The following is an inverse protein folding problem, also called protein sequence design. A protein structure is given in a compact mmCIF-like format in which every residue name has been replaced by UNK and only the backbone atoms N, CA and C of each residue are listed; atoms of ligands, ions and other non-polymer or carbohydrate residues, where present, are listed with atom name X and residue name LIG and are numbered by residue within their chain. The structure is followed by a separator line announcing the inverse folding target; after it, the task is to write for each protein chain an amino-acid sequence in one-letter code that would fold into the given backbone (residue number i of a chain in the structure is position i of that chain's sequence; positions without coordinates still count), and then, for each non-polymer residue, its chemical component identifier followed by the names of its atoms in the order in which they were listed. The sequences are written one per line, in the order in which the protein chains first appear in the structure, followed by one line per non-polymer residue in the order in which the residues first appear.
data_IF_930864412531
#
_entry.id   IF_930864412531
#
_cell.length_a   1.000
_cell.length_b   1.000
_cell.length_c   1.000
_cell.angle_alpha   90.00
_cell.angle_beta   90.00
_cell.angle_gamma   90.00
#
_symmetry.space_group_name_H-M   'P 1'
#
loop_
_entity.id
_entity.type
_entity.pdbx_description
1 polymer ?
#
# COMPACT_ATOMS: atom_id res chain seq x y z
N UNK A 1 1.39 -9.93 22.75
CA UNK A 1 2.12 -9.33 21.46
C UNK A 1 3.38 -9.55 22.08
N UNK A 2 4.02 -9.77 23.02
CA UNK A 2 5.33 -10.34 23.38
C UNK A 2 5.58 -11.30 23.08
N UNK A 3 5.08 -12.59 22.75
CA UNK A 3 5.00 -13.44 22.46
C UNK A 3 5.26 -13.99 20.93
N UNK A 4 4.95 -13.01 20.47
CA UNK A 4 4.88 -12.95 18.84
C UNK A 4 6.13 -12.08 18.33
N UNK A 5 7.22 -12.73 18.04
CA UNK A 5 8.21 -12.91 17.37
C UNK A 5 8.54 -13.38 16.16
N UNK A 6 8.05 -12.87 14.93
CA UNK A 6 7.59 -13.17 13.45
C UNK A 6 8.05 -11.74 12.84
N UNK A 7 9.04 -12.73 11.43
CA UNK A 7 9.15 -11.62 10.75
C UNK A 7 8.12 -11.20 9.53
N UNK A 8 6.92 -11.44 9.68
CA UNK A 8 5.46 -10.78 9.10
C UNK A 8 4.64 -10.03 10.44
N UNK A 9 4.73 -10.29 11.37
CA UNK A 9 4.10 -9.26 12.50
C UNK A 9 4.47 -8.67 12.84
N UNK A 10 3.84 -7.14 13.26
CA UNK A 10 4.04 -5.87 13.65
C UNK A 10 4.36 -6.14 14.81
N UNK A 11 5.93 -5.97 15.64
CA UNK A 11 6.64 -6.25 16.52
C UNK A 11 6.58 -4.88 17.23
N UNK A 12 5.88 -5.60 18.80
CA UNK A 12 5.86 -4.45 19.84
C UNK A 12 7.56 -4.23 20.27
N UNK A 13 7.59 -2.87 20.14
CA UNK A 13 9.24 -2.52 20.33
C UNK A 13 9.16 -2.05 21.82
N UNK A 14 7.81 -1.65 22.74
CA UNK A 14 8.23 -0.89 24.31
C UNK A 14 6.56 -1.11 24.98
N UNK A 15 6.55 -1.00 25.48
CA UNK A 15 5.45 -0.66 26.35
C UNK A 15 5.05 -0.40 27.86
N UNK A 16 4.54 0.52 28.50
CA UNK A 16 4.45 1.29 29.79
C UNK A 16 3.45 1.65 30.45
N UNK A 17 3.04 1.83 31.28
CA UNK A 17 1.87 2.63 31.79
C UNK A 17 1.85 3.70 32.05
N UNK A 18 1.32 4.28 31.88
CA UNK A 18 0.85 6.28 32.39
C UNK A 18 -0.37 6.59 33.01
N UNK A 19 -0.65 7.19 34.18
CA UNK A 19 -1.48 7.45 34.72
C UNK A 19 -2.06 8.62 34.55
N UNK A 20 -3.21 9.03 34.46
CA UNK A 20 -4.07 10.28 34.17
C UNK A 20 -3.84 11.13 35.39
N UNK A 21 -3.75 12.53 35.52
CA UNK A 21 -4.13 13.27 37.00
C UNK A 21 -5.72 12.63 37.73
N UNK A 22 -6.53 12.20 36.65
CA UNK A 22 -8.10 11.30 37.47
C UNK A 22 -7.91 10.01 38.43
N UNK A 23 -6.12 10.00 38.13
CA UNK A 23 -5.58 8.86 38.44
C UNK A 23 -6.04 7.21 37.71
N UNK A 24 -6.46 7.31 36.57
CA UNK A 24 -6.68 6.15 35.31
C UNK A 24 -5.58 6.05 34.69
N UNK A 25 -4.88 4.51 35.19
CA UNK A 25 -4.18 3.92 34.45
C UNK A 25 -4.01 3.07 32.74
N UNK A 26 -3.42 3.52 32.05
CA UNK A 26 -3.46 3.49 30.93
C UNK A 26 -2.17 2.76 30.21
N UNK A 27 -2.50 1.42 29.64
CA UNK A 27 -1.24 0.64 28.66
C UNK A 27 -1.03 1.33 27.43
N UNK A 28 -0.16 1.73 27.44
CA UNK A 28 0.80 2.23 25.99
C UNK A 28 1.46 1.18 25.10
N UNK A 29 0.99 0.98 24.28
CA UNK A 29 1.78 -0.36 23.25
C UNK A 29 2.71 0.44 22.13
N UNK A 30 4.27 0.52 21.90
CA UNK A 30 5.10 1.35 21.07
C UNK A 30 5.23 0.27 19.65
N UNK A 31 4.70 -0.03 19.08
CA UNK A 31 4.86 -0.71 17.96
C UNK A 31 5.45 -0.31 16.75
N UNK A 32 5.85 -1.05 15.76
CA UNK A 32 5.93 -0.91 14.53
C UNK A 32 5.95 -0.11 13.92
N UNK A 33 6.30 0.87 13.32
CA UNK A 33 5.53 2.07 12.50
C UNK A 33 5.62 1.11 11.11
N UNK A 34 4.10 1.34 10.71
CA UNK A 34 3.32 0.69 9.31
C UNK A 34 3.07 2.38 8.78
N UNK A 35 3.64 2.35 7.61
CA UNK A 35 3.48 3.74 6.99
C UNK A 35 1.86 3.98 6.48
N UNK A 36 1.09 5.19 6.90
CA UNK A 36 -0.48 5.22 7.21
C UNK A 36 -0.81 4.81 5.04
N UNK A 37 0.12 5.63 4.54
CA UNK A 37 -0.23 5.03 2.88
C UNK A 37 -0.01 3.53 2.57
N UNK A 38 0.17 2.77 3.38
CA UNK A 38 0.46 1.07 3.25
C UNK A 38 -1.15 0.70 3.40
N UNK A 39 -1.32 0.84 4.43
CA UNK A 39 -2.27 0.52 4.79
C UNK A 39 -3.71 0.93 4.21
N UNK A 40 -3.68 2.43 4.34
CA UNK A 40 -4.58 2.56 3.68
C UNK A 40 -5.15 2.71 2.06
N UNK A 41 -3.83 2.30 1.29
CA UNK A 41 -4.08 1.27 0.21
C UNK A 41 -4.63 0.19 -0.07
N UNK A 42 -4.49 -0.92 0.81
CA UNK A 42 -4.43 -2.20 0.86
C UNK A 42 -6.19 -2.38 1.60
N UNK A 43 -6.72 -1.09 2.10
CA UNK A 43 -8.05 -0.80 2.17
C UNK A 43 -8.32 -0.23 1.27
N UNK A 44 -8.26 0.08 0.22
CA UNK A 44 -8.72 0.79 -1.32
C UNK A 44 -8.63 -0.43 -2.05
N UNK A 45 -7.76 -1.01 -2.27
CA UNK A 45 -7.85 -1.86 -3.79
C UNK A 45 -8.50 -3.19 -3.53
N UNK A 46 -9.44 -3.27 -2.70
CA UNK A 46 -10.41 -4.37 -1.95
C UNK A 46 -11.61 -4.05 -2.91
N UNK A 47 -11.95 -2.44 -2.55
CA UNK A 47 -12.98 -1.95 -2.84
C UNK A 47 -13.29 -1.87 -4.03
N UNK A 48 -12.02 -1.47 -5.38
CA UNK A 48 -12.06 -1.27 -6.71
C UNK A 48 -11.71 -2.57 -7.37
N UNK A 49 -11.02 -3.83 -6.84
CA UNK A 49 -11.03 -4.83 -7.44
C UNK A 49 -12.66 -5.77 -7.47
N UNK A 50 -12.73 -5.92 -6.15
CA UNK A 50 -13.92 -6.90 -5.79
C UNK A 50 -15.54 -6.01 -5.75
N UNK A 51 -15.52 -4.92 -5.70
CA UNK A 51 -16.89 -4.31 -5.73
C UNK A 51 -17.11 -3.61 -6.95
N UNK A 52 -15.82 -2.86 -7.52
CA UNK A 52 -15.92 -2.23 -9.15
C UNK A 52 -15.28 -3.21 -10.01
N UNK A 53 -14.70 -4.27 -10.11
CA UNK A 53 -14.17 -4.83 -10.95
C UNK A 53 -12.91 -4.45 -11.59
N UNK A 54 -12.68 -2.90 -11.26
CA UNK A 54 -11.67 -2.61 -11.76
C UNK A 54 -10.15 -2.36 -11.59
N UNK A 55 -9.30 -2.80 -12.10
CA UNK A 55 -7.74 -2.53 -12.41
C UNK A 55 -7.07 -1.42 -12.67
N UNK A 56 -5.90 -0.68 -11.25
CA UNK A 56 -5.76 0.62 -11.46
C UNK A 56 -4.36 0.46 -12.49
N UNK A 57 -3.60 -0.53 -12.36
CA UNK A 57 -2.54 -0.42 -13.34
C UNK A 57 -1.74 0.67 -13.31
N UNK A 58 -1.72 1.69 -12.36
CA UNK A 58 -1.04 2.88 -11.56
C UNK A 58 -0.61 3.14 -11.02
N UNK A 59 -0.35 2.07 -9.87
CA UNK A 59 0.05 2.41 -8.23
C UNK A 59 1.49 2.90 -8.02
N UNK A 60 1.10 3.97 -7.48
CA UNK A 60 2.85 4.51 -7.23
C UNK A 60 2.41 5.85 -6.46
N UNK A 61 3.68 6.56 -5.87
CA UNK A 61 3.42 6.95 -4.49
C UNK A 61 3.28 8.41 -4.82
N UNK A 62 2.81 8.80 -6.02
CA UNK A 62 2.34 9.62 -6.69
C UNK A 62 0.95 10.02 -7.13
N UNK A 63 0.03 8.79 -7.51
CA UNK A 63 -1.13 8.90 -7.60
C UNK A 63 -1.83 7.98 -5.87
N UNK A 64 -1.34 8.10 -4.72
CA UNK A 64 -1.89 7.78 -3.77
C UNK A 64 -2.19 9.06 -2.73
N UNK A 65 -1.60 10.40 -3.27
CA UNK A 65 -2.25 11.39 -2.20
C UNK A 65 -3.24 12.52 -3.09
N UNK A 66 -4.16 13.44 -3.02
CA UNK A 66 -5.07 14.03 -3.53
C UNK A 66 -4.19 15.20 -3.44
N UNK A 67 -3.84 15.95 -4.40
CA UNK A 67 -3.20 17.15 -4.42
C UNK A 67 -3.48 18.31 -3.96
N UNK A 68 -5.16 18.19 -3.62
CA UNK A 68 -5.41 19.89 -3.19
C UNK A 68 -5.75 19.82 -1.57
N UNK A 69 -5.64 18.40 -1.03
CA UNK A 69 -5.92 18.31 0.69
C UNK A 69 -5.01 17.44 1.40
N UNK A 70 -3.80 16.88 0.41
CA UNK A 70 -2.95 16.45 1.06
C UNK A 70 -3.34 14.84 1.74
N UNK A 71 -4.83 14.20 1.45
CA UNK A 71 -5.52 13.07 1.74
C UNK A 71 -5.02 12.29 1.33
N UNK A 72 -4.54 10.90 1.73
CA UNK A 72 -4.07 9.87 0.80
C UNK A 72 -5.95 9.47 0.52
N UNK A 73 -5.50 9.08 -1.38
CA UNK A 73 -6.96 8.80 -1.79
C UNK A 73 -6.42 8.10 -2.99
N UNK A 74 -6.60 7.15 -3.43
CA UNK A 74 -6.56 6.28 -5.17
C UNK A 74 -6.55 7.61 -5.74
N UNK A 75 -5.51 7.94 -6.65
CA UNK A 75 -5.69 9.02 -7.91
C UNK A 75 -5.37 8.24 -9.35
N UNK A 76 -5.72 9.13 -10.15
CA UNK A 76 -5.58 8.76 -11.79
C UNK A 76 -5.71 7.47 -12.09
N UNK A 77 -7.58 7.79 -12.43
CA UNK A 77 -7.34 6.25 -12.99
C UNK A 77 -7.54 5.95 -14.62
N UNK A 78 -6.53 7.41 -15.05
CA UNK A 78 -6.23 7.31 -16.61
C UNK A 78 -5.86 5.97 -17.24
N UNK A 79 -4.98 5.08 -16.59
CA UNK A 79 -4.43 3.93 -17.18
C UNK A 79 -5.36 2.76 -16.14
N UNK A 80 -6.57 2.92 -15.62
CA UNK A 80 -7.83 1.86 -14.68
C UNK A 80 -8.37 1.23 -16.08
N UNK A 81 -8.79 -0.30 -15.98
CA UNK A 81 -9.37 -0.92 -16.66
C UNK A 81 -9.72 -1.82 -16.04
N UNK A 82 -11.29 -2.40 -16.40
CA UNK A 82 -11.96 -3.86 -16.11
C UNK A 82 -12.11 -4.77 -17.52
N UNK A 83 -10.69 -5.16 -15.69
CA UNK A 83 -10.22 -6.70 -16.64
C UNK A 83 -11.24 -8.12 -17.25
N UNK A 84 -11.28 -8.35 -18.24
CA UNK A 84 -12.43 -9.19 -18.85
C UNK A 84 -11.60 -10.69 -19.00
N UNK A 85 -11.73 -11.64 -18.07
CA UNK A 85 -11.02 -12.88 -17.95
C UNK A 85 -10.99 -13.48 -19.95
N UNK A 86 -10.29 -13.97 -20.16
CA UNK A 86 -9.96 -14.11 -21.55
C UNK A 86 -9.52 -12.92 -22.33
N UNK A 87 -9.99 -11.82 -22.10
CA UNK A 87 -9.50 -10.53 -23.54
C UNK A 87 -7.90 -10.34 -22.72
N UNK A 88 -7.10 -9.98 -23.94
CA UNK A 88 -6.00 -9.57 -24.07
C UNK A 88 -5.65 -8.11 -23.49
N UNK A 89 -4.78 -7.92 -22.70
CA UNK A 89 -4.85 -6.09 -22.17
C UNK A 89 -2.88 -6.05 -22.50
N UNK A 90 -2.76 -4.36 -22.69
CA UNK A 90 -1.59 -4.33 -23.01
C UNK A 90 -0.31 -4.40 -22.11
N UNK A 91 0.57 -5.09 -21.93
CA UNK A 91 1.71 -5.74 -20.66
C UNK A 91 2.62 -4.51 -20.02
N UNK A 92 2.48 -3.58 -21.26
CA UNK A 92 3.59 -2.25 -21.10
C UNK A 92 2.73 -1.50 -20.56
N UNK A 93 1.84 -1.32 -19.73
CA UNK A 93 0.92 -1.06 -18.22
C UNK A 93 1.66 -0.77 -16.95
N UNK A 94 1.58 0.49 -16.43
CA UNK A 94 2.28 0.05 -15.24
C UNK A 94 3.10 1.23 -15.02
N UNK A 95 4.01 2.37 -14.15
CA UNK A 95 5.00 2.76 -13.94
C UNK A 95 6.48 1.31 -13.61
N UNK A 96 7.19 1.73 -13.96
CA UNK A 96 8.73 1.02 -14.37
C UNK A 96 9.11 0.33 -13.08
N UNK A 97 9.00 0.95 -11.76
CA UNK A 97 9.55 0.77 -10.84
C UNK A 97 8.58 -0.37 -10.02
N UNK A 98 7.30 -0.51 -10.11
CA UNK A 98 6.10 -0.68 -9.43
C UNK A 98 5.41 -2.00 -10.12
N UNK A 99 5.88 -2.68 -11.50
CA UNK A 99 5.41 -3.07 -12.82
C UNK A 99 5.85 -4.84 -12.01
N UNK A 100 4.69 -5.61 -11.93
CA UNK A 100 4.22 -7.14 -11.84
C UNK A 100 5.46 -7.86 -12.52
N UNK A 101 6.01 -8.78 -12.21
CA UNK A 101 6.94 -9.75 -13.26
C UNK A 101 6.23 -10.51 -14.26
N UNK A 102 4.96 -10.73 -14.27
CA UNK A 102 4.34 -11.00 -15.17
C UNK A 102 4.25 -10.13 -16.20
N UNK A 103 4.13 -8.90 -16.40
CA UNK A 103 3.94 -7.65 -16.78
C UNK A 103 5.15 -7.64 -17.36
N UNK A 104 6.51 -7.49 -16.90
CA UNK A 104 7.53 -7.49 -17.32
C UNK A 104 7.69 -8.74 -18.66
N UNK A 105 7.32 -10.31 -18.41
CA UNK A 105 7.56 -11.43 -19.15
C UNK A 105 6.61 -11.23 -20.31
N UNK A 106 5.63 -10.05 -20.73
CA UNK A 106 4.89 -9.13 -21.43
C UNK A 106 3.26 -10.46 -21.54
N UNK A 107 3.63 -10.53 -20.19
CA UNK A 107 1.94 -11.58 -20.31
C UNK A 107 0.64 -10.63 -20.51
N UNK A 108 -0.46 -10.76 -21.60
CA UNK A 108 -1.68 -9.99 -21.76
C UNK A 108 -2.61 -10.31 -21.14
N UNK A 109 -2.42 -11.25 -20.38
CA UNK A 109 -3.35 -12.29 -19.33
C UNK A 109 -3.51 -12.07 -17.64
N UNK A 110 -3.55 -10.69 -17.32
CA UNK A 110 -3.00 -10.48 -15.77
C UNK A 110 -4.11 -10.44 -15.49
N UNK A 111 -4.24 -10.03 -13.81
CA UNK A 111 -5.58 -9.87 -13.19
C UNK A 111 -5.17 -8.14 -12.62
N UNK A 112 -5.92 -8.05 -11.34
CA UNK A 112 -6.45 -7.30 -10.48
C UNK A 112 -4.46 -7.17 -9.49
N UNK A 113 -4.15 -8.50 -9.75
CA UNK A 113 -3.17 -8.92 -8.66
C UNK A 113 -1.69 -7.84 -9.01
N UNK A 114 -1.73 -7.31 -10.26
CA UNK A 114 -0.59 -6.43 -10.44
C UNK A 114 -0.84 -4.96 -9.85
N UNK A 115 -1.81 -4.68 -8.95
CA UNK A 115 -1.85 -3.58 -8.15
C UNK A 115 -1.50 -4.24 -6.83
N UNK A 116 -1.72 -5.32 -6.67
CA UNK A 116 -1.18 -5.75 -5.33
C UNK A 116 0.31 -5.52 -5.30
N UNK A 117 0.98 -6.08 -6.46
CA UNK A 117 2.34 -6.48 -6.42
C UNK A 117 3.17 -4.49 -6.56
N UNK A 118 2.42 -3.91 -7.20
CA UNK A 118 2.33 -2.22 -7.17
C UNK A 118 2.78 -1.79 -5.93
N UNK A 119 1.67 -2.19 -4.69
CA UNK A 119 2.28 -1.45 -3.83
C UNK A 119 2.72 -2.25 -2.80
N UNK A 120 2.91 -3.43 -3.09
CA UNK A 120 3.91 -3.98 -2.10
C UNK A 120 6.02 -3.27 -2.71
N UNK A 121 5.68 -2.76 -3.83
CA UNK A 121 6.79 -1.96 -4.16
C UNK A 121 7.03 -0.88 -3.83
N UNK A 122 5.42 -0.31 -3.54
CA UNK A 122 5.53 1.11 -2.19
C UNK A 122 5.82 1.30 -1.00
N UNK A 123 5.14 0.04 -0.55
CA UNK A 123 5.79 -0.61 0.88
C UNK A 123 7.07 -1.03 1.08
N UNK A 124 7.90 -1.46 0.14
CA UNK A 124 9.14 -1.71 -0.10
C UNK A 124 9.97 -0.46 -0.14
N UNK A 125 9.65 0.49 -0.79
CA UNK A 125 10.24 1.72 -1.49
C UNK A 125 9.94 2.57 -0.38
N UNK A 126 9.17 2.82 0.81
CA UNK A 126 8.78 4.10 1.86
C UNK A 126 9.88 4.30 2.79
N UNK A 127 10.66 2.94 3.19
CA UNK A 127 11.97 3.08 3.78
C UNK A 127 13.14 3.87 3.14
N UNK A 128 12.86 3.58 1.54
CA UNK A 128 14.10 4.52 0.82
C UNK A 128 14.06 5.45 0.96
N UNK A 129 12.10 6.47 0.67
CA UNK A 129 11.98 7.97 0.83
C UNK A 129 12.09 8.56 1.82
N UNK A 130 12.54 8.40 3.12
CA UNK A 130 12.74 8.74 4.32
C UNK A 130 14.11 9.01 4.83
N UNK A 131 14.97 9.00 3.49
CA UNK A 131 16.34 9.19 3.67
C UNK A 131 16.74 10.57 2.50
N UNK A 132 15.59 11.12 2.01
CA UNK A 132 15.56 12.09 1.38
C UNK A 132 14.76 13.24 1.88
N UNK A 133 15.41 13.48 2.91
CA UNK A 133 14.88 14.88 3.77
C UNK A 133 15.71 15.02 5.29
N UNK A 134 17.31 15.13 4.55
CA UNK A 134 18.25 15.94 5.49
C UNK A 134 18.40 17.38 5.01
N UNK A 135 17.75 18.19 5.56
CA UNK A 135 18.44 20.27 5.28
C UNK A 135 18.47 20.11 6.48
#
# INVERSE_FOLDING_TARGET
MRLLDHPNVVSLKHCFFSKTENDELYLNLVLEYVPETVHRIFRALPYIHRTIGVCHRDIKPQNLVNPHTHQLKLCDFGSAKVLVKGQPNISYSCSRYCRAPELIFGATKYTTTIDIWSAGCVLGLAPQMSKLVVM
#
